data_IF_875632979920
#
_entry.id   IF_875632979920
#
_cell.length_a   1.000
_cell.length_b   1.000
_cell.length_c   1.000
_cell.angle_alpha   90.00
_cell.angle_beta   90.00
_cell.angle_gamma   90.00
#
_symmetry.space_group_name_H-M   'P 1'
#
loop_
_entity.id
_entity.type
_entity.pdbx_description
1 polymer ?
#
# COMPACT_ATOMS: atom_id res chain seq x y z
N UNK A 1 6.18 -7.49 -16.10
CA UNK A 1 4.89 -8.21 -16.15
C UNK A 1 4.59 -8.37 -14.61
N UNK A 2 5.44 -7.89 -13.55
CA UNK A 2 5.60 -8.26 -12.49
C UNK A 2 6.02 -6.64 -11.27
N UNK A 3 4.93 -5.40 -12.45
CA UNK A 3 4.76 -4.20 -11.87
C UNK A 3 4.17 -4.57 -10.65
N UNK A 4 4.06 -4.00 -9.46
CA UNK A 4 3.09 -3.77 -8.17
C UNK A 4 1.93 -2.88 -8.26
N UNK A 5 2.06 -1.72 -9.07
CA UNK A 5 1.02 -0.77 -9.66
C UNK A 5 -0.03 -1.22 -10.12
N UNK A 6 -1.20 -0.97 -10.06
CA UNK A 6 -2.83 -0.78 -10.27
C UNK A 6 -2.67 -0.62 -12.07
N UNK A 7 -3.40 -1.66 -12.56
CA UNK A 7 -3.10 -1.59 -14.11
C UNK A 7 -4.11 0.06 -14.37
N UNK A 8 -4.68 -0.22 -13.52
CA UNK A 8 -5.76 1.81 -14.53
C UNK A 8 -4.53 2.65 -14.06
N UNK A 9 -3.66 2.65 -13.01
CA UNK A 9 -2.52 3.59 -12.79
C UNK A 9 -1.43 3.88 -13.87
N UNK A 10 -1.20 2.36 -14.85
CA UNK A 10 -0.33 2.40 -15.18
C UNK A 10 -0.71 2.76 -16.96
N UNK A 11 -2.03 2.39 -16.82
CA UNK A 11 -2.74 2.93 -18.04
C UNK A 11 -2.35 4.42 -18.25
N UNK A 12 -2.78 4.98 -16.87
CA UNK A 12 -3.15 6.51 -17.25
C UNK A 12 -1.77 7.42 -17.14
N UNK A 13 -1.02 6.81 -16.54
CA UNK A 13 0.71 7.42 -16.47
C UNK A 13 1.01 7.64 -18.33
N UNK A 14 0.89 6.20 -18.52
CA UNK A 14 1.04 5.79 -20.04
C UNK A 14 0.00 7.28 -21.01
N UNK A 15 -1.07 7.25 -20.85
CA UNK A 15 -1.87 8.17 -21.29
C UNK A 15 -1.49 9.72 -21.21
N UNK A 16 -1.17 9.97 -20.00
CA UNK A 16 0.05 10.99 -19.76
C UNK A 16 0.89 11.33 -20.49
N UNK A 17 1.67 10.31 -21.07
CA UNK A 17 2.89 10.85 -21.92
C UNK A 17 4.29 10.05 -20.95
N UNK A 18 3.93 9.55 -19.72
CA UNK A 18 4.98 9.08 -18.88
C UNK A 18 5.70 7.83 -19.87
N UNK A 19 7.10 7.82 -19.89
CA UNK A 19 7.74 6.94 -20.34
C UNK A 19 7.85 5.81 -19.14
N UNK A 20 7.86 4.90 -19.51
CA UNK A 20 7.75 3.50 -18.10
C UNK A 20 8.92 2.44 -19.05
N UNK A 21 9.74 1.96 -18.46
CA UNK A 21 11.43 1.84 -18.45
C UNK A 21 11.01 0.29 -17.69
N UNK A 22 10.80 -0.54 -18.42
CA UNK A 22 10.80 -1.99 -17.98
C UNK A 22 11.96 -2.98 -17.61
N UNK A 23 12.13 -3.92 -16.88
CA UNK A 23 13.99 -4.54 -17.09
C UNK A 23 14.77 -3.63 -16.47
N UNK A 24 14.44 -2.80 -16.26
CA UNK A 24 15.57 -1.57 -15.44
C UNK A 24 16.23 -1.28 -13.78
N UNK A 25 17.11 -1.58 -13.61
CA UNK A 25 17.78 -0.97 -12.49
C UNK A 25 18.61 0.17 -12.45
N UNK A 26 18.48 0.87 -11.28
CA UNK A 26 19.01 2.08 -10.93
C UNK A 26 20.36 1.80 -10.52
N UNK A 27 21.39 2.48 -11.20
CA UNK A 27 22.77 1.83 -10.49
C UNK A 27 23.39 3.15 -9.53
N UNK A 28 23.23 4.32 -10.13
CA UNK A 28 24.01 5.56 -9.56
C UNK A 28 23.28 6.84 -9.71
N UNK A 29 22.92 7.76 -9.10
CA UNK A 29 22.73 9.19 -9.29
C UNK A 29 23.64 9.95 -9.62
N UNK A 30 24.18 10.57 -10.99
CA UNK A 30 25.23 11.45 -11.63
C UNK A 30 24.55 13.00 -10.81
N UNK A 31 25.75 13.43 -10.17
CA UNK A 31 25.16 14.93 -9.36
C UNK A 31 26.31 15.91 -10.84
N UNK A 32 25.57 17.60 -10.66
CA UNK A 32 26.57 17.98 -11.17
C UNK A 32 27.67 19.06 -10.33
N UNK A 33 27.86 19.99 -11.23
CA UNK A 33 28.57 20.59 -10.31
C UNK A 33 27.89 21.69 -8.90
N UNK A 34 26.81 21.60 -9.06
CA UNK A 34 25.88 22.24 -8.47
C UNK A 34 25.55 21.36 -7.09
N UNK A 35 25.86 19.72 -6.97
CA UNK A 35 25.39 18.90 -6.42
C UNK A 35 23.84 18.22 -6.54
N UNK A 36 23.05 19.01 -7.03
CA UNK A 36 21.80 18.32 -7.95
C UNK A 36 21.94 17.39 -8.61
N UNK A 37 20.95 16.64 -9.01
CA UNK A 37 21.37 15.26 -9.66
C UNK A 37 20.51 15.59 -11.31
N UNK A 38 21.77 15.27 -12.01
CA UNK A 38 21.80 15.57 -13.60
C UNK A 38 21.23 14.65 -14.36
N UNK A 39 21.83 13.46 -13.85
CA UNK A 39 21.53 12.23 -14.62
C UNK A 39 21.52 10.99 -13.72
N UNK A 40 20.85 9.62 -13.93
CA UNK A 40 20.29 8.32 -13.66
C UNK A 40 21.53 7.52 -14.20
N UNK A 41 22.24 6.92 -14.00
CA UNK A 41 22.97 5.42 -14.48
C UNK A 41 22.20 4.48 -14.28
N UNK A 42 21.77 3.71 -15.34
CA UNK A 42 20.77 2.57 -14.45
C UNK A 42 21.60 1.31 -15.65
N UNK A 43 20.71 0.00 -15.33
CA UNK A 43 21.50 -0.91 -16.69
C UNK A 43 20.04 -1.93 -16.53
N UNK A 44 20.59 -3.03 -17.78
CA UNK A 44 19.24 -3.95 -17.93
C UNK A 44 18.85 -4.79 -16.32
N UNK A 45 17.90 -5.94 -16.40
CA UNK A 45 18.59 -6.21 -15.39
C UNK A 45 17.44 -7.28 -15.68
N UNK A 46 17.56 -8.80 -14.91
CA UNK A 46 16.57 -10.10 -14.78
C UNK A 46 16.01 -10.17 -13.49
N UNK A 47 15.12 -10.94 -13.11
CA UNK A 47 14.66 -11.09 -11.70
C UNK A 47 14.92 -12.54 -11.54
N UNK A 48 15.67 -12.63 -10.23
CA UNK A 48 15.69 -13.82 -9.52
C UNK A 48 14.92 -13.86 -8.25
N UNK A 49 13.28 -14.31 -8.54
CA UNK A 49 12.46 -14.21 -7.62
C UNK A 49 12.72 -12.79 -7.21
N UNK A 50 12.59 -11.87 -6.13
CA UNK A 50 12.41 -10.66 -6.02
C UNK A 50 13.77 -9.36 -5.92
N UNK A 51 14.53 -10.27 -6.29
CA UNK A 51 15.78 -9.37 -6.50
C UNK A 51 16.34 -9.22 -7.74
N UNK A 52 16.53 -7.86 -8.53
CA UNK A 52 17.11 -7.39 -9.37
C UNK A 52 18.52 -7.92 -9.56
N UNK A 53 19.10 -8.87 -10.51
CA UNK A 53 20.30 -9.00 -11.05
C UNK A 53 20.65 -8.26 -12.09
N UNK A 54 21.64 -7.39 -12.23
CA UNK A 54 21.78 -6.11 -13.75
C UNK A 54 22.46 -7.34 -14.52
N UNK A 55 22.82 -6.51 -15.55
CA UNK A 55 23.19 -7.19 -16.76
C UNK A 55 24.68 -6.76 -17.16
N UNK A 56 25.61 -7.26 -17.18
CA UNK A 56 26.58 -6.54 -17.50
C UNK A 56 27.10 -5.76 -18.99
N UNK A 57 27.59 -4.51 -18.62
CA UNK A 57 27.60 -4.19 -20.33
C UNK A 57 26.21 -3.53 -21.25
N UNK A 58 25.33 -3.44 -20.38
CA UNK A 58 24.14 -3.02 -20.48
C UNK A 58 23.74 -1.25 -20.20
N UNK A 59 24.68 -0.91 -19.49
CA UNK A 59 25.13 0.48 -18.55
C UNK A 59 24.72 1.94 -19.81
N UNK A 60 23.36 1.97 -19.13
CA UNK A 60 23.19 3.70 -19.95
C UNK A 60 22.76 4.30 -18.91
N UNK A 61 23.17 6.02 -18.91
CA UNK A 61 22.77 7.05 -18.34
C UNK A 61 21.35 7.71 -19.19
N UNK A 62 20.24 7.80 -17.99
CA UNK A 62 19.53 8.68 -18.56
C UNK A 62 19.58 10.37 -18.05
N UNK A 63 19.03 11.60 -18.65
CA UNK A 63 19.45 12.82 -18.42
C UNK A 63 17.98 13.11 -17.15
N UNK A 64 18.31 13.37 -16.17
CA UNK A 64 17.40 13.67 -15.11
C UNK A 64 17.34 15.06 -14.46
N UNK A 65 16.70 16.32 -14.27
CA UNK A 65 17.01 16.92 -13.51
C UNK A 65 16.31 16.89 -11.69
N UNK A 66 15.68 16.03 -11.90
CA UNK A 66 14.82 15.71 -10.37
C UNK A 66 14.80 13.85 -10.38
N UNK A 67 15.26 13.30 -9.54
CA UNK A 67 15.00 11.84 -9.19
C UNK A 67 14.36 11.57 -7.79
N UNK A 68 13.35 10.97 -8.04
CA UNK A 68 12.19 10.67 -7.09
C UNK A 68 12.42 9.05 -6.99
N UNK A 69 12.49 8.77 -5.69
CA UNK A 69 12.67 7.23 -5.40
C UNK A 69 11.14 6.67 -4.99
N UNK A 70 10.72 6.22 -5.28
CA UNK A 70 9.03 5.35 -5.24
C UNK A 70 9.59 4.04 -5.40
N UNK A 71 10.33 3.59 -4.54
CA UNK A 71 10.77 1.56 -4.44
C UNK A 71 9.92 1.22 -3.23
N UNK A 72 8.76 1.81 -2.13
CA UNK A 72 8.04 1.29 -1.61
C UNK A 72 8.67 1.50 -0.19
N UNK A 73 8.04 1.09 0.83
CA UNK A 73 8.36 1.33 1.58
C UNK A 73 8.22 0.47 3.08
N UNK A 74 9.17 0.00 3.71
CA UNK A 74 9.52 -1.17 5.16
C UNK A 74 8.69 0.17 6.38
N UNK A 75 8.89 -1.38 7.42
CA UNK A 75 8.44 -0.61 9.27
C UNK A 75 9.93 -0.65 9.31
N UNK A 76 10.28 0.36 10.33
CA UNK A 76 10.90 0.36 11.14
C UNK A 76 10.80 -0.21 12.60
N UNK A 77 11.23 -1.46 12.75
CA UNK A 77 10.84 -1.51 13.97
C UNK A 77 11.98 -2.32 15.36
N UNK A 78 13.01 -0.92 15.54
CA UNK A 78 13.83 -0.31 16.24
C UNK A 78 13.27 -0.24 17.97
N UNK A 79 13.59 -1.06 18.52
CA UNK A 79 13.01 -1.36 20.00
C UNK A 79 11.80 -2.44 20.20
N UNK A 80 11.59 -2.93 18.90
CA UNK A 80 10.02 -3.71 18.54
C UNK A 80 11.03 -4.67 17.93
N UNK A 81 12.23 -5.62 17.68
CA UNK A 81 12.23 -6.40 16.94
C UNK A 81 11.71 -8.13 17.07
N UNK A 82 11.37 -8.27 18.14
CA UNK A 82 10.87 -9.00 18.78
C UNK A 82 9.36 -9.50 18.11
N UNK A 83 9.00 -8.48 17.54
CA UNK A 83 7.75 -8.59 16.92
C UNK A 83 7.70 -8.62 15.51
N UNK A 84 8.91 -8.72 14.13
CA UNK A 84 9.54 -8.47 13.61
C UNK A 84 9.50 -9.76 12.72
N UNK A 85 8.67 -10.25 11.55
CA UNK A 85 8.57 -11.32 10.91
C UNK A 85 9.90 -11.79 9.92
N UNK A 86 10.60 -10.56 10.29
CA UNK A 86 11.75 -10.95 9.79
C UNK A 86 11.69 -10.12 7.97
N UNK A 87 10.76 -9.56 7.80
CA UNK A 87 10.66 -9.07 6.58
C UNK A 87 10.51 -7.42 6.92
N UNK A 88 10.51 -7.10 8.44
CA UNK A 88 10.63 -5.57 8.67
C UNK A 88 9.07 -4.86 8.69
N UNK A 89 8.43 -6.25 9.11
CA UNK A 89 6.92 -6.23 9.19
C UNK A 89 6.33 -6.70 10.14
N UNK A 90 4.97 -7.18 11.33
CA UNK A 90 4.97 -7.87 11.81
C UNK A 90 3.31 -8.65 11.54
N UNK A 91 3.60 -9.79 11.79
CA UNK A 91 1.82 -10.61 11.87
C UNK A 91 1.09 -10.52 12.63
N UNK A 92 -0.27 -10.41 12.14
CA UNK A 92 -1.18 -10.42 12.91
C UNK A 92 -2.13 -12.09 12.68
N UNK A 93 -3.53 -12.07 13.99
CA UNK A 93 -4.28 -13.15 13.77
C UNK A 93 -5.42 -12.48 13.00
N UNK A 94 -6.67 -13.60 12.98
CA UNK A 94 -7.98 -12.45 12.43
C UNK A 94 -8.73 -11.57 13.39
N UNK A 95 -8.01 -11.06 14.56
CA UNK A 95 -8.40 -10.19 15.10
C UNK A 95 -7.42 -9.01 15.49
N UNK A 96 -6.55 -9.30 14.69
CA UNK A 96 -5.41 -7.80 15.37
C UNK A 96 -4.58 -8.58 16.05
N UNK A 97 -4.43 -9.60 16.82
CA UNK A 97 -3.32 -9.92 17.76
C UNK A 97 -2.75 -10.56 17.27
N UNK A 98 -1.18 -9.87 17.84
CA UNK A 98 0.32 -10.78 17.32
C UNK A 98 0.11 -12.28 17.83
N UNK A 99 0.38 -12.94 17.13
CA UNK A 99 0.27 -14.70 17.32
C UNK A 99 1.18 -14.61 18.47
N UNK A 100 1.10 -15.66 19.12
CA UNK A 100 1.93 -16.37 20.63
C UNK A 100 1.99 -14.86 21.70
N UNK A 101 1.38 -13.61 21.18
CA UNK A 101 1.92 -12.52 21.96
C UNK A 101 0.28 -11.86 22.78
N UNK A 102 -0.02 -12.66 23.66
CA UNK A 102 -1.92 -12.10 24.23
C UNK A 102 -1.45 -10.58 24.75
N UNK A 103 -2.24 -9.96 24.08
CA UNK A 103 -2.64 -8.77 24.50
C UNK A 103 -1.51 -7.43 23.73
N UNK A 104 -0.79 -7.70 22.82
CA UNK A 104 -0.48 -7.04 21.72
C UNK A 104 -1.23 -7.14 20.50
N UNK A 105 -1.94 -5.93 19.84
CA UNK A 105 -2.27 -5.87 18.58
C UNK A 105 -1.72 -4.73 17.76
N UNK A 106 -1.55 -5.05 16.18
CA UNK A 106 -1.32 -4.65 15.48
C UNK A 106 -2.59 -4.47 14.42
N UNK A 107 -2.11 -2.84 13.31
CA UNK A 107 -2.78 -2.96 12.45
C UNK A 107 -2.22 -1.84 11.47
N UNK A 108 -2.59 -1.92 10.09
CA UNK A 108 -2.15 -1.15 9.20
C UNK A 108 -1.47 -1.84 8.34
N UNK A 109 -0.46 -1.14 7.94
CA UNK A 109 0.53 -1.05 6.57
C UNK A 109 2.00 -1.58 7.46
N UNK A 110 2.22 -1.73 8.37
CA UNK A 110 2.95 -2.46 9.44
C UNK A 110 2.68 -3.84 9.04
N UNK A 111 1.43 -4.42 9.10
CA UNK A 111 0.83 -5.92 8.39
C UNK A 111 1.55 -6.17 7.43
N UNK A 112 0.97 -4.81 6.31
CA UNK A 112 1.09 -5.06 4.99
C UNK A 112 0.39 -3.86 4.70
N UNK A 113 1.70 -2.62 3.52
CA UNK A 113 1.25 -1.89 3.35
C UNK A 113 0.42 -2.05 2.12
N UNK A 114 -0.77 -1.48 2.05
CA UNK A 114 -2.05 -1.18 1.62
C UNK A 114 -2.36 0.45 1.75
N UNK A 115 -3.62 0.07 1.00
CA UNK A 115 -5.10 1.30 0.94
C UNK A 115 -5.23 2.38 2.36
N UNK A 116 -5.31 3.38 2.36
CA UNK A 116 -5.90 3.61 3.71
C UNK A 116 -6.54 3.03 4.28
N UNK A 117 -7.84 2.89 3.38
CA UNK A 117 -9.10 2.63 3.79
C UNK A 117 -8.98 0.80 4.24
N UNK A 118 -7.70 0.16 3.73
CA UNK A 118 -7.76 -0.84 4.40
C UNK A 118 -6.96 -0.54 6.19
N UNK A 119 -6.21 0.35 6.01
CA UNK A 119 -5.69 0.37 7.26
C UNK A 119 -6.48 0.90 9.03
N UNK A 120 -7.88 1.67 8.00
CA UNK A 120 -9.12 2.25 8.90
C UNK A 120 -9.90 0.85 9.30
N UNK A 121 -10.21 -0.21 8.12
CA UNK A 121 -10.98 -0.68 8.88
C UNK A 121 -10.11 -2.01 9.79
N UNK A 122 -9.00 -2.70 9.49
CA UNK A 122 -8.52 -3.30 10.15
C UNK A 122 -7.77 -2.43 11.45
N UNK A 123 -8.12 -1.18 11.59
CA UNK A 123 -7.82 -0.44 13.13
C UNK A 123 -9.14 -0.76 13.94
N UNK A 124 -10.15 -0.95 13.06
CA UNK A 124 -11.73 -1.03 13.59
C UNK A 124 -11.52 -2.11 14.48
N UNK A 125 -11.50 -3.08 13.44
CA UNK A 125 -11.57 -4.59 13.96
C UNK A 125 -10.60 -5.00 15.09
N UNK A 126 -9.63 -4.53 15.06
CA UNK A 126 -8.83 -3.79 16.20
C UNK A 126 -8.96 -3.81 17.70
N UNK A 127 -9.29 -2.56 17.33
CA UNK A 127 -10.22 -1.63 18.38
C UNK A 127 -10.89 -2.43 19.47
N UNK A 128 -11.86 -3.08 18.54
CA UNK A 128 -12.98 -4.03 19.06
C UNK A 128 -12.58 -5.31 20.01
N UNK A 129 -11.22 -5.90 19.31
CA UNK A 129 -10.46 -7.01 19.76
C UNK A 129 -9.59 -6.52 20.99
N UNK A 130 -9.20 -5.07 21.30
CA UNK A 130 -8.62 -5.04 22.21
C UNK A 130 -9.77 -4.92 23.49
N UNK A 131 -10.66 -4.12 23.17
CA UNK A 131 -11.82 -3.89 24.40
C UNK A 131 -12.60 -5.38 24.19
N UNK A 132 -12.47 -6.32 24.01
CA UNK A 132 -13.07 -7.78 23.88
C UNK A 132 -12.27 -8.38 24.75
N UNK A 133 -10.69 -8.25 24.54
CA UNK A 133 -9.53 -8.86 25.29
C UNK A 133 -9.63 -8.17 26.88
N UNK A 134 -9.54 -6.82 26.64
CA UNK A 134 -9.64 -6.43 28.42
C UNK A 134 -10.91 -6.39 29.03
N UNK A 135 -12.22 -6.68 28.59
CA UNK A 135 -13.38 -6.91 29.27
C UNK A 135 -13.34 -8.64 29.59
N UNK A 136 -12.13 -9.05 28.75
CA UNK A 136 -12.44 -10.99 29.11
C UNK A 136 -13.66 -11.68 28.36
N UNK A 137 -14.21 -10.68 27.21
CA UNK A 137 -15.43 -11.01 26.70
C UNK A 137 -14.98 -11.86 25.30
N UNK A 138 -16.00 -13.06 25.07
CA UNK A 138 -15.58 -13.59 23.79
C UNK A 138 -15.39 -12.84 22.61
N UNK A 139 -14.75 -13.36 21.86
CA UNK A 139 -14.69 -12.58 20.56
C UNK A 139 -15.98 -12.62 19.72
N UNK A 140 -16.79 -11.33 19.42
CA UNK A 140 -17.99 -11.39 18.95
C UNK A 140 -18.05 -12.01 17.10
N UNK A 141 -19.23 -12.48 16.59
CA UNK A 141 -19.21 -12.82 15.43
C UNK A 141 -19.38 -11.61 14.42
N UNK A 142 -18.46 -10.74 14.06
CA UNK A 142 -18.30 -9.80 12.94
C UNK A 142 -18.97 -9.96 12.11
N UNK A 143 -20.05 -9.85 11.50
CA UNK A 143 -21.20 -9.60 9.84
C UNK A 143 -19.89 -9.36 8.68
N UNK A 144 -19.80 -10.66 8.16
CA UNK A 144 -18.92 -9.96 6.85
C UNK A 144 -19.70 -9.23 5.63
N UNK A 145 -18.88 -7.75 6.00
CA UNK A 145 -19.39 -6.81 5.17
C UNK A 145 -19.12 -7.32 3.89
N UNK A 146 -20.58 -7.46 3.14
CA UNK A 146 -20.26 -7.55 1.32
C UNK A 146 -20.16 -6.22 0.70
N UNK A 147 -19.25 -5.59 0.66
CA UNK A 147 -18.54 -4.21 -0.59
C UNK A 147 -19.88 -4.32 -1.44
N UNK A 148 -19.77 -5.38 -2.15
CA UNK A 148 -20.04 -5.87 -3.80
C UNK A 148 -21.40 -5.87 -3.79
N UNK A 149 -22.52 -5.91 -2.63
CA UNK A 149 -23.77 -5.92 -2.41
C UNK A 149 -24.72 -5.22 -2.47
N UNK A 150 -23.66 -3.65 -1.86
CA UNK A 150 -24.58 -2.37 -1.22
C UNK A 150 -25.20 -1.88 -2.53
N UNK A 151 -26.75 -1.95 -2.66
CA UNK A 151 -27.93 -2.07 -3.31
C UNK A 151 -28.08 -0.72 -3.14
N UNK A 152 -27.88 0.66 -3.99
CA UNK A 152 -28.12 1.87 -3.17
C UNK A 152 -28.92 1.98 -3.58
N UNK A 153 -29.36 1.48 -4.89
CA UNK A 153 -30.84 2.07 -5.48
C UNK A 153 -32.28 1.59 -4.51
N UNK A 154 -32.15 0.49 -3.56
CA UNK A 154 -32.99 -0.04 -3.08
C UNK A 154 -33.38 0.79 -1.59
N UNK A 155 -32.52 1.68 -0.55
CA UNK A 155 -32.67 1.98 -0.21
C UNK A 155 -33.04 3.79 -0.65
N UNK A 156 -32.74 3.61 -1.87
CA UNK A 156 -34.05 5.11 -2.97
C UNK A 156 -34.94 5.27 -3.13
N UNK A 157 -35.42 3.88 -2.90
CA UNK A 157 -36.69 3.50 -3.36
C UNK A 157 -37.44 3.39 -2.50
N UNK A 158 -37.14 2.37 -1.08
CA UNK A 158 -37.73 2.90 0.01
C UNK A 158 -38.19 4.29 0.50
N UNK A 159 -37.21 4.66 0.50
CA UNK A 159 -37.46 6.30 0.89
C UNK A 159 -37.09 7.06 -0.40
N UNK A 160 -38.32 7.41 -1.07
CA UNK A 160 -38.22 8.47 -1.84
C UNK A 160 -38.14 9.62 -1.41
N UNK A 161 -36.65 10.37 -2.22
CA UNK A 161 -36.46 11.82 -1.74
C UNK A 161 -37.80 12.82 -2.13
N UNK A 162 -38.24 13.24 -1.28
CA UNK A 162 -39.61 13.81 -1.69
C UNK A 162 -38.80 15.13 -3.11
N UNK A 163 -39.87 15.20 -4.27
CA UNK A 163 -39.42 16.42 -4.77
C UNK A 163 -38.77 17.78 -4.35
N UNK A 164 -37.73 17.93 -4.64
CA UNK A 164 -37.27 19.65 -4.18
C UNK A 164 -38.27 20.82 -5.06
N UNK A 165 -39.21 21.03 -4.23
CA UNK A 165 -39.95 22.49 -4.67
C UNK A 165 -39.05 23.27 -5.75
N UNK A 166 -38.60 23.61 -6.85
CA UNK A 166 -38.18 24.67 -7.03
C UNK A 166 -39.15 25.38 -6.86
N UNK A 167 -38.93 26.81 -5.62
CA UNK A 167 -39.84 27.84 -5.98
C UNK A 167 -39.26 28.77 -6.94
N UNK A 168 -40.48 28.83 -8.49
CA UNK A 168 -40.66 29.41 -9.11
C UNK A 168 -40.32 30.72 -8.64
N UNK A 169 -39.09 31.48 -9.42
CA UNK A 169 -39.57 32.62 -9.58
C UNK A 169 -40.08 33.89 -10.06
#
# INVERSE_FOLDING_TARGET
KEMMAAEHEVHDALTEGVTILDGVMPLEVIKGEDGRAKALRVCDCTMDGMKPIPTEGTERVLDADLIVSAIGQGGDLTGLEQFDNGRGLMNADKFYQVPDRPGHFVAGDIIRPHLLTTAIGQAWIAAQSINEYVMQAPHARRPKVDVHHFNLLQPMQEAPLAPEKHAAA
#
